data_IF_567092462429
#
_entry.id   IF_567092462429
#
_cell.length_a   1.000
_cell.length_b   1.000
_cell.length_c   1.000
_cell.angle_alpha   90.00
_cell.angle_beta   90.00
_cell.angle_gamma   90.00
#
_symmetry.space_group_name_H-M   'P 1'
#
loop_
_entity.id
_entity.type
_entity.pdbx_description
1 polymer ?
#
# COMPACT_ATOMS: atom_id res chain seq x y z
N UNK A 1 11.54 8.76 9.58
CA UNK A 1 11.06 7.97 11.16
C UNK A 1 10.81 6.76 9.80
N UNK A 2 11.15 5.11 10.20
CA UNK A 2 9.76 4.27 9.68
C UNK A 2 9.07 4.54 11.17
N UNK A 3 7.57 4.43 10.89
CA UNK A 3 6.57 4.46 11.66
C UNK A 3 6.68 3.20 12.12
N UNK A 4 6.57 2.51 13.05
CA UNK A 4 6.47 1.40 13.98
C UNK A 4 4.90 0.51 13.55
N UNK A 5 4.45 -0.39 12.97
CA UNK A 5 3.10 -0.54 12.20
C UNK A 5 2.91 -1.93 13.85
N UNK A 6 2.00 -1.98 14.50
CA UNK A 6 1.74 -3.08 15.49
C UNK A 6 1.30 -4.59 14.16
N UNK A 7 2.13 -5.89 15.05
CA UNK A 7 1.81 -6.81 14.43
C UNK A 7 0.86 -6.93 14.07
N UNK A 8 0.43 -7.50 12.28
CA UNK A 8 -0.69 -7.95 12.11
C UNK A 8 0.04 -9.56 11.06
N UNK A 9 0.46 -10.07 11.44
CA UNK A 9 0.32 -11.74 10.62
C UNK A 9 0.28 -12.42 11.45
N UNK A 10 -0.40 -13.55 11.80
CA UNK A 10 -0.57 -14.74 12.92
C UNK A 10 1.06 -15.27 13.10
N UNK A 11 0.75 -15.81 14.57
CA UNK A 11 1.51 -16.64 14.69
C UNK A 11 1.80 -18.36 13.45
N UNK A 12 2.76 -18.77 13.99
CA UNK A 12 2.96 -20.22 12.99
C UNK A 12 1.98 -21.38 13.36
N UNK A 13 1.49 -21.04 14.55
CA UNK A 13 0.57 -22.17 15.36
C UNK A 13 -0.97 -21.79 15.06
N UNK A 14 -1.50 -20.29 15.07
CA UNK A 14 -2.84 -19.84 14.48
C UNK A 14 -2.78 -20.41 12.89
N UNK A 15 -1.58 -19.87 12.43
CA UNK A 15 -1.99 -20.42 10.79
C UNK A 15 -1.91 -21.44 10.25
N UNK A 16 -1.40 -22.54 11.21
CA UNK A 16 -1.80 -24.09 10.94
C UNK A 16 -3.20 -24.58 10.97
N UNK A 17 -3.75 -23.68 12.14
CA UNK A 17 -4.98 -24.32 12.39
C UNK A 17 -6.00 -24.03 11.16
N UNK A 18 -5.95 -22.47 10.73
CA UNK A 18 -6.72 -22.48 9.41
C UNK A 18 -7.44 -23.26 8.41
N UNK A 19 -8.68 -23.67 8.30
CA UNK A 19 -9.21 -24.73 7.46
C UNK A 19 -9.43 -24.09 5.72
N UNK A 20 -9.42 -24.86 4.66
CA UNK A 20 -9.76 -24.07 3.39
C UNK A 20 -10.04 -22.44 3.05
N UNK A 21 -11.71 -22.75 3.42
CA UNK A 21 -11.81 -21.71 3.58
C UNK A 21 -11.37 -20.19 4.26
N UNK A 22 -10.75 -20.92 5.42
CA UNK A 22 -9.85 -19.63 6.02
C UNK A 22 -8.94 -18.98 5.65
N UNK A 23 -8.67 -19.81 5.08
CA UNK A 23 -7.13 -19.97 4.29
C UNK A 23 -6.92 -18.42 3.13
N UNK A 24 -8.51 -18.74 2.55
CA UNK A 24 -8.49 -17.97 1.09
C UNK A 24 -8.93 -16.69 1.39
N UNK A 25 -9.77 -16.58 2.81
CA UNK A 25 -10.46 -15.31 2.81
C UNK A 25 -8.71 -14.21 3.96
N UNK A 26 -8.28 -15.28 4.74
CA UNK A 26 -6.40 -14.83 5.10
C UNK A 26 -5.78 -14.01 3.90
N UNK A 27 -5.91 -14.91 2.88
CA UNK A 27 -4.94 -14.39 1.59
C UNK A 27 -5.53 -13.25 1.13
N UNK A 28 -7.16 -13.06 0.70
CA UNK A 28 -7.93 -12.11 0.35
C UNK A 28 -7.26 -10.28 1.41
N UNK A 29 -8.20 -11.00 2.54
CA UNK A 29 -7.60 -9.99 3.32
C UNK A 29 -5.91 -9.28 3.39
N UNK A 30 -5.31 -10.34 3.91
CA UNK A 30 -3.61 -10.19 3.88
C UNK A 30 -2.87 -9.32 2.76
N UNK A 31 -3.35 -9.83 1.62
CA UNK A 31 -2.96 -9.11 0.79
C UNK A 31 -3.13 -7.36 0.65
N UNK A 32 -4.54 -6.96 0.63
CA UNK A 32 -4.92 -5.63 0.72
C UNK A 32 -3.87 -4.97 1.96
N UNK A 33 -4.15 -5.30 3.01
CA UNK A 33 -3.13 -4.30 4.45
C UNK A 33 -1.99 -4.77 4.56
N UNK A 34 -1.20 -5.71 3.68
CA UNK A 34 0.35 -6.02 3.24
C UNK A 34 0.69 -4.80 2.33
N UNK A 35 0.10 -4.56 1.41
CA UNK A 35 0.01 -3.40 0.15
C UNK A 35 -0.14 -2.10 0.83
N UNK A 36 -1.21 -1.48 2.05
CA UNK A 36 -1.34 -0.26 2.98
C UNK A 36 0.06 -0.28 3.79
N UNK A 37 0.43 -1.58 4.39
CA UNK A 37 1.33 -1.16 5.49
C UNK A 37 2.89 -1.45 4.59
N UNK A 38 2.75 -1.64 3.13
CA UNK A 38 4.11 -1.42 2.59
C UNK A 38 4.47 0.15 2.37
N UNK A 39 2.84 0.91 1.87
CA UNK A 39 2.89 2.48 1.70
C UNK A 39 3.15 2.88 3.01
N UNK A 40 2.69 2.65 4.23
CA UNK A 40 3.10 3.63 5.68
C UNK A 40 4.00 3.79 5.97
N UNK A 41 4.86 2.27 5.32
CA UNK A 41 6.25 2.18 6.16
C UNK A 41 7.57 3.14 5.14
N UNK A 42 7.29 3.46 4.03
CA UNK A 42 8.01 4.13 3.25
C UNK A 42 7.13 5.18 2.33
N UNK A 43 6.71 6.19 2.91
CA UNK A 43 5.29 6.82 1.96
C UNK A 43 6.17 7.83 0.99
N UNK A 44 6.94 8.22 1.27
CA UNK A 44 8.22 8.82 0.48
C UNK A 44 9.08 8.33 -0.61
N UNK A 45 9.36 6.77 -0.16
CA UNK A 45 9.67 5.49 -1.21
C UNK A 45 8.68 5.89 -2.73
N UNK A 46 7.23 5.60 -2.15
CA UNK A 46 6.47 5.15 -2.65
C UNK A 46 5.99 5.91 -3.54
N UNK A 47 5.76 7.49 -2.89
CA UNK A 47 5.78 8.44 -3.89
C UNK A 47 6.87 8.62 -4.89
N UNK A 48 8.05 8.70 -4.44
CA UNK A 48 9.14 9.16 -5.68
C UNK A 48 8.80 8.11 -6.80
N UNK A 49 8.69 6.72 -6.26
CA UNK A 49 9.02 5.73 -7.67
C UNK A 49 7.39 5.38 -8.11
N UNK A 50 6.24 5.91 -7.43
CA UNK A 50 4.96 5.88 -8.68
C UNK A 50 5.19 7.74 -9.41
N UNK A 51 5.57 8.32 -8.61
CA UNK A 51 5.74 9.85 -9.89
C UNK A 51 7.11 9.03 -10.86
N UNK A 52 7.80 8.54 -10.72
CA UNK A 52 9.44 8.27 -11.94
C UNK A 52 8.34 7.14 -12.71
N UNK A 53 7.52 6.16 -12.23
CA UNK A 53 6.87 5.26 -13.31
C UNK A 53 6.04 6.03 -14.09
N UNK A 54 4.78 7.12 -13.61
CA UNK A 54 4.26 7.61 -14.30
C UNK A 54 4.94 8.60 -15.12
N UNK A 55 6.19 9.43 -14.68
CA UNK A 55 6.80 10.49 -15.60
C UNK A 55 7.38 9.55 -17.09
N UNK A 56 7.97 8.56 -16.19
CA UNK A 56 8.33 7.60 -17.82
C UNK A 56 7.13 6.80 -18.65
N UNK A 57 5.96 7.04 -18.43
CA UNK A 57 5.13 6.30 -18.99
C UNK A 57 4.78 6.90 -20.23
N UNK A 58 4.73 6.54 -21.83
CA UNK A 58 5.05 7.31 -22.78
C UNK A 58 4.12 7.49 -23.41
N UNK A 59 2.86 6.32 -23.19
CA UNK A 59 1.51 5.87 -23.41
C UNK A 59 0.45 7.12 -22.98
N UNK A 60 1.27 8.07 -21.82
CA UNK A 60 -0.07 8.73 -21.14
C UNK A 60 0.16 9.94 -22.07
N UNK A 61 -0.76 11.16 -21.89
CA UNK A 61 -0.76 12.70 -22.27
C UNK A 61 0.00 13.15 -21.12
N UNK A 62 0.44 14.45 -20.86
CA UNK A 62 0.79 15.34 -19.70
C UNK A 62 -0.14 15.39 -18.89
N UNK A 63 -1.83 15.78 -19.66
CA UNK A 63 -2.97 15.54 -18.27
C UNK A 63 -3.08 14.27 -17.88
N UNK A 64 -3.02 13.49 -18.45
CA UNK A 64 -3.02 12.26 -17.39
C UNK A 64 -2.28 11.73 -16.80
N UNK A 65 -0.39 12.57 -17.08
CA UNK A 65 0.33 12.02 -16.08
C UNK A 65 0.04 13.00 -14.72
N UNK A 66 0.00 14.56 -15.21
CA UNK A 66 -0.88 15.28 -13.80
C UNK A 66 -1.66 14.83 -13.02
N UNK A 67 -2.96 13.95 -13.64
CA UNK A 67 -4.24 13.42 -13.08
C UNK A 67 -3.55 12.69 -11.98
N UNK A 68 -2.65 11.49 -12.55
CA UNK A 68 -1.71 10.46 -11.89
C UNK A 68 -0.86 10.92 -10.92
N UNK A 69 -0.40 12.35 -11.10
CA UNK A 69 0.73 12.34 -9.84
C UNK A 69 -0.04 13.27 -8.80
N UNK A 70 -0.75 14.08 -9.42
CA UNK A 70 -2.16 14.36 -7.98
C UNK A 70 -2.81 13.50 -7.22
N UNK A 71 -2.92 11.98 -7.88
CA UNK A 71 -3.25 11.12 -6.89
C UNK A 71 -2.50 10.43 -5.74
N UNK A 72 -1.11 10.53 -6.88
CA UNK A 72 -0.28 10.00 -5.47
C UNK A 72 0.34 10.49 -4.48
N UNK A 73 0.06 12.16 -4.58
CA UNK A 73 0.46 13.37 -3.61
C UNK A 73 -0.79 13.33 -2.51
N UNK A 74 -1.95 13.11 -3.15
CA UNK A 74 -2.78 12.87 -2.46
C UNK A 74 -2.52 11.59 -1.22
N UNK A 75 -2.93 10.76 -1.67
CA UNK A 75 -2.50 9.17 -1.52
C UNK A 75 -1.16 9.41 0.38
N UNK A 76 -0.14 9.89 -0.66
CA UNK A 76 1.23 10.35 0.31
C UNK A 76 0.80 11.07 1.74
N UNK A 77 -0.61 12.43 1.34
CA UNK A 77 -0.43 13.03 2.43
C UNK A 77 -1.58 12.59 3.07
N UNK A 78 -2.75 11.61 2.69
CA UNK A 78 -3.63 10.63 3.52
C UNK A 78 -2.71 9.90 4.23
N UNK A 79 -1.58 9.01 3.91
CA UNK A 79 -1.42 7.90 4.86
C UNK A 79 0.48 8.73 6.13
N UNK A 80 0.62 10.48 5.60
CA UNK A 80 1.60 11.15 6.52
C UNK A 80 0.26 11.33 7.85
N UNK A 81 -0.56 12.42 7.32
CA UNK A 81 -2.02 12.98 8.09
C UNK A 81 -2.60 12.10 9.07
N UNK A 82 -1.98 10.43 9.10
CA UNK A 82 -2.36 9.35 9.77
C UNK A 82 -3.80 9.08 9.69
N UNK A 83 -4.26 9.22 8.64
CA UNK A 83 -6.21 9.36 7.79
C UNK A 83 -6.83 7.97 8.41
N UNK A 84 -7.14 7.91 9.54
CA UNK A 84 -8.19 6.90 10.38
C UNK A 84 -8.97 6.63 9.14
N UNK A 85 -9.49 5.00 9.64
CA UNK A 85 -10.70 4.77 8.56
C UNK A 85 -11.82 4.69 9.74
#
# INVERSE_FOLDING_TARGET
MKKELEPFLPSAEEFQQLNGFELDDWAGRTRSILMKRKKMRDPRFHLKNGVSQVLSNTALSEVEKEDSIQWLIEEYYRIMRGGTI
#
